data_IF_380078871347
#
_entry.id   IF_380078871347
#
_cell.length_a   1.000
_cell.length_b   1.000
_cell.length_c   1.000
_cell.angle_alpha   90.00
_cell.angle_beta   90.00
_cell.angle_gamma   90.00
#
_symmetry.space_group_name_H-M   'P 1'
#
loop_
_entity.id
_entity.type
_entity.pdbx_description
1 polymer ?
#
# COMPACT_ATOMS: atom_id res chain seq x y z
N UNK A 1 -25.81 12.88 -5.45
CA UNK A 1 -24.88 13.12 -4.93
C UNK A 1 -23.38 12.86 -5.87
N UNK A 2 -22.70 14.07 -5.56
CA UNK A 2 -21.24 13.62 -6.54
C UNK A 2 -20.66 13.32 -6.12
N UNK A 3 -20.55 11.67 -6.78
CA UNK A 3 -19.14 11.07 -6.91
C UNK A 3 -18.21 11.12 -7.16
N UNK A 4 -17.66 12.25 -7.67
CA UNK A 4 -16.36 12.99 -7.62
C UNK A 4 -15.87 13.52 -6.82
N UNK A 5 -16.50 14.25 -5.98
CA UNK A 5 -16.46 15.23 -4.91
C UNK A 5 -16.55 14.00 -3.92
N UNK A 6 -17.36 12.73 -3.87
CA UNK A 6 -17.14 11.91 -2.38
C UNK A 6 -15.63 11.19 -2.27
N UNK A 7 -15.64 10.94 -4.15
CA UNK A 7 -14.02 10.40 -4.11
C UNK A 7 -12.84 11.32 -3.94
N UNK A 8 -12.74 12.46 -3.77
CA UNK A 8 -12.24 13.54 -3.60
C UNK A 8 -11.84 13.63 -1.69
N UNK A 9 -13.24 13.52 -1.07
CA UNK A 9 -12.92 13.24 0.09
C UNK A 9 -12.52 12.11 0.48
N UNK A 10 -12.72 10.98 -0.07
CA UNK A 10 -12.24 9.31 0.67
C UNK A 10 -10.75 9.54 0.17
N UNK A 11 -9.96 9.98 -0.69
CA UNK A 11 -8.74 10.48 -0.57
C UNK A 11 -7.88 11.05 0.21
N UNK A 12 -8.71 12.05 0.52
CA UNK A 12 -7.99 12.63 1.67
C UNK A 12 -8.04 11.76 2.50
N UNK A 13 -8.97 11.32 3.27
CA UNK A 13 -9.41 11.00 4.70
C UNK A 13 -8.22 9.22 4.51
N UNK A 14 -7.95 8.69 3.46
CA UNK A 14 -7.75 7.33 3.79
C UNK A 14 -6.18 7.55 3.85
N UNK A 15 -5.53 8.60 4.08
CA UNK A 15 -3.78 8.85 4.57
C UNK A 15 -3.62 8.90 5.59
N UNK A 16 -5.13 9.69 6.43
CA UNK A 16 -5.24 9.96 7.58
C UNK A 16 -5.61 8.90 8.48
N UNK A 17 -6.40 7.73 8.00
CA UNK A 17 -6.55 6.31 8.67
C UNK A 17 -5.35 5.45 9.10
N UNK A 18 -5.77 4.93 10.36
CA UNK A 18 -4.87 3.86 11.05
C UNK A 18 -4.77 2.40 9.92
N UNK A 19 -3.38 2.49 9.98
CA UNK A 19 -2.91 1.23 8.75
C UNK A 19 -3.99 0.27 8.62
N UNK A 20 -4.04 -0.08 10.21
CA UNK A 20 -4.79 -1.54 10.87
C UNK A 20 -6.58 -1.28 9.63
N UNK A 21 -7.10 0.17 9.73
CA UNK A 21 -8.20 0.13 8.82
C UNK A 21 -8.45 0.02 7.47
N UNK A 22 -7.18 -0.06 7.17
CA UNK A 22 -6.70 0.35 5.77
C UNK A 22 -7.30 -1.32 4.63
N UNK A 23 -7.12 -2.08 5.35
CA UNK A 23 -7.11 -3.55 5.14
C UNK A 23 -8.91 -3.88 5.22
N UNK A 24 -9.56 -3.26 5.84
CA UNK A 24 -11.06 -3.35 6.30
C UNK A 24 -11.86 -2.08 4.94
N UNK A 25 -11.18 -0.60 5.03
CA UNK A 25 -11.67 0.15 3.90
C UNK A 25 -11.66 -0.84 2.84
N UNK A 26 -10.46 -1.05 2.03
CA UNK A 26 -10.37 -1.98 0.84
C UNK A 26 -11.37 -2.79 0.58
N UNK A 27 -11.91 -3.44 1.19
CA UNK A 27 -13.05 -4.32 1.24
C UNK A 27 -14.63 -4.03 1.30
N UNK A 28 -15.04 -2.61 1.24
CA UNK A 28 -16.07 -1.97 1.07
C UNK A 28 -16.94 -2.38 -0.16
N UNK A 29 -15.97 -2.05 -1.44
CA UNK A 29 -15.96 -2.27 -2.67
C UNK A 29 -14.93 -1.90 -3.52
N UNK A 30 -15.03 -2.47 -4.90
CA UNK A 30 -14.29 -2.14 -5.95
C UNK A 30 -13.83 -1.22 -5.95
N UNK A 31 -14.29 0.16 -5.59
CA UNK A 31 -14.38 1.29 -5.97
C UNK A 31 -13.46 1.60 -4.89
N UNK A 32 -13.62 1.43 -3.54
CA UNK A 32 -12.79 1.76 -2.55
C UNK A 32 -11.78 0.95 -2.17
N UNK A 33 -11.51 -0.15 -2.62
CA UNK A 33 -10.12 -1.16 -3.03
C UNK A 33 -9.09 0.15 -4.02
N UNK A 34 -9.37 0.49 -5.38
CA UNK A 34 -9.10 1.31 -5.92
C UNK A 34 -8.60 2.49 -5.08
N UNK A 35 -9.66 3.55 -5.20
CA UNK A 35 -9.29 4.65 -4.44
C UNK A 35 -8.37 4.70 -2.91
N UNK A 36 -7.99 3.69 -2.43
CA UNK A 36 -7.34 3.34 -1.14
C UNK A 36 -5.63 2.94 -1.64
N UNK A 37 -5.94 1.99 -2.78
CA UNK A 37 -4.30 1.69 -3.16
C UNK A 37 -3.50 2.65 -3.99
N UNK A 38 -4.78 3.93 -4.80
CA UNK A 38 -4.02 5.45 -5.50
C UNK A 38 -3.84 5.71 -4.09
N UNK A 39 -4.34 6.03 -3.29
CA UNK A 39 -3.64 7.30 -2.24
C UNK A 39 -2.63 6.73 -1.75
N UNK A 40 -2.28 5.26 -1.87
CA UNK A 40 -0.96 4.73 -1.21
C UNK A 40 -0.14 5.09 -1.53
N UNK A 41 0.83 5.60 -0.75
CA UNK A 41 2.44 5.63 -0.80
C UNK A 41 3.61 4.89 -0.49
N UNK A 42 3.33 3.93 0.04
CA UNK A 42 4.02 3.30 0.54
C UNK A 42 3.37 1.66 0.77
N UNK A 43 3.84 0.62 0.79
CA UNK A 43 3.67 -1.15 1.62
C UNK A 43 4.66 -1.30 1.61
N UNK A 44 4.25 -1.96 2.62
CA UNK A 44 5.04 -2.90 3.95
C UNK A 44 4.61 -4.19 3.51
N UNK A 45 6.10 -5.14 3.67
CA UNK A 45 5.53 -6.72 3.25
C UNK A 45 6.39 -7.51 4.37
N UNK A 46 5.58 -8.19 4.88
CA UNK A 46 6.16 -8.93 6.24
C UNK A 46 6.88 -10.06 5.67
N UNK A 47 7.73 -10.32 5.27
CA UNK A 47 8.31 -11.80 4.90
C UNK A 47 8.33 -12.56 6.10
N UNK A 48 7.45 -14.42 6.27
CA UNK A 48 7.83 -14.93 6.81
C UNK A 48 8.92 -15.74 6.10
N UNK A 49 10.42 -15.86 6.66
CA UNK A 49 11.19 -17.10 6.36
C UNK A 49 10.64 -18.45 5.87
N UNK A 50 10.28 -18.62 4.97
CA UNK A 50 9.99 -19.97 3.98
C UNK A 50 11.14 -19.80 2.94
N UNK A 51 12.04 -20.39 3.43
CA UNK A 51 13.34 -20.91 2.37
C UNK A 51 13.23 -20.98 0.81
N UNK A 52 12.02 -21.43 0.69
CA UNK A 52 11.95 -20.70 -0.84
C UNK A 52 11.38 -19.89 -1.79
N UNK A 53 10.73 -18.59 -0.81
CA UNK A 53 10.27 -17.77 -1.20
C UNK A 53 11.05 -16.11 -1.54
N UNK A 54 12.26 -16.29 -0.60
CA UNK A 54 12.94 -15.19 -0.51
C UNK A 54 13.68 -15.09 -1.74
N UNK A 55 14.60 -16.46 -2.42
CA UNK A 55 15.58 -16.11 -3.61
C UNK A 55 14.28 -15.75 -5.14
N UNK A 56 13.13 -15.99 -4.96
CA UNK A 56 12.42 -15.46 -6.21
C UNK A 56 12.02 -13.77 -5.78
N UNK A 57 11.90 -13.67 -4.72
CA UNK A 57 11.78 -12.13 -3.95
C UNK A 57 13.16 -11.54 -4.05
N UNK A 58 14.42 -12.06 -4.16
CA UNK A 58 15.19 -11.27 -4.80
C UNK A 58 15.57 -10.74 -5.54
N UNK A 59 15.18 -12.10 -6.80
CA UNK A 59 14.98 -11.70 -8.15
C UNK A 59 14.27 -10.60 -8.83
N UNK A 60 13.12 -10.86 -8.13
CA UNK A 60 12.11 -9.58 -8.35
C UNK A 60 12.80 -8.55 -7.78
N UNK A 61 12.73 -7.99 -6.60
CA UNK A 61 13.48 -6.51 -6.15
C UNK A 61 14.41 -6.24 -7.09
N UNK A 62 15.21 -7.26 -7.53
CA UNK A 62 16.81 -7.01 -8.08
C UNK A 62 16.06 -6.08 -9.78
N UNK A 63 15.15 -6.58 -10.44
CA UNK A 63 14.53 -6.02 -11.56
C UNK A 63 13.25 -4.74 -11.04
N UNK A 64 12.91 -4.50 -9.72
CA UNK A 64 12.21 -3.41 -9.64
C UNK A 64 12.81 -2.36 -8.50
N UNK A 65 14.30 -2.32 -8.73
CA UNK A 65 14.88 -1.55 -7.28
C UNK A 65 14.14 -0.04 -6.91
N UNK A 66 13.30 0.71 -7.77
CA UNK A 66 13.33 1.56 -7.49
C UNK A 66 11.96 1.10 -6.22
N UNK A 67 11.39 0.30 -6.31
CA UNK A 67 10.47 -0.21 -4.96
C UNK A 67 10.72 -0.28 -3.97
N UNK A 68 12.32 -0.50 -3.62
CA UNK A 68 12.92 -0.44 -2.30
C UNK A 68 13.34 1.19 -1.82
N UNK A 69 12.80 1.37 -0.82
CA UNK A 69 13.11 2.23 0.25
C UNK A 69 14.29 2.52 1.03
N UNK A 70 15.48 2.82 1.20
CA UNK A 70 16.14 3.14 1.67
C UNK A 70 15.66 3.26 3.48
N UNK A 71 16.34 2.44 4.39
CA UNK A 71 16.12 2.89 5.88
C UNK A 71 16.66 4.81 5.55
N UNK A 72 15.22 5.33 5.69
CA UNK A 72 15.46 7.11 6.55
C UNK A 72 16.24 6.28 8.17
N UNK A 73 17.47 6.27 8.23
CA UNK A 73 17.71 6.50 9.07
C UNK A 73 17.56 7.88 10.05
N UNK A 74 17.58 8.33 10.99
CA UNK A 74 17.40 9.81 11.67
C UNK A 74 18.95 10.33 11.95
N UNK A 75 19.14 11.42 11.96
CA UNK A 75 20.52 11.87 12.19
C UNK A 75 20.55 11.60 13.39
#
# INVERSE_FOLDING_TARGET
MDSLLCDELLREIFPKLQPSSSSSVSLVSKRWLHLCCTSKTSLSLLLTPHNSSIPSLSSLLSHYSFLISPPQIPP
#
